data_IF_814117436568
#
_entry.id   IF_814117436568
#
_cell.length_a   1.000
_cell.length_b   1.000
_cell.length_c   1.000
_cell.angle_alpha   90.00
_cell.angle_beta   90.00
_cell.angle_gamma   90.00
#
_symmetry.space_group_name_H-M   'P 1'
#
loop_
_entity.id
_entity.type
_entity.pdbx_description
1 polymer ?
#
# COMPACT_ATOMS: atom_id res chain seq x y z
N UNK A 1 1.51 -11.26 -2.93
CA UNK A 1 0.35 -10.71 -3.03
C UNK A 1 -1.11 -11.40 -2.86
N UNK A 2 -1.31 -12.73 -3.09
CA UNK A 2 -2.48 -13.44 -3.00
C UNK A 2 -2.52 -13.67 -0.97
N UNK A 3 -1.62 -14.29 -0.87
CA UNK A 3 -0.85 -14.64 0.12
C UNK A 3 -1.19 -14.00 1.18
N UNK A 4 -0.48 -12.69 1.13
CA UNK A 4 -0.62 -11.50 2.22
C UNK A 4 -2.14 -11.05 2.41
N UNK A 5 -3.04 -10.74 1.20
CA UNK A 5 -4.45 -10.61 1.25
C UNK A 5 -5.20 -11.50 1.68
N UNK A 6 -5.10 -12.32 1.85
CA UNK A 6 -5.73 -13.68 2.82
C UNK A 6 -5.57 -13.48 4.48
N UNK A 7 -4.17 -13.61 4.78
CA UNK A 7 -3.36 -13.40 5.66
C UNK A 7 -3.95 -11.71 6.88
N UNK A 8 -4.18 -10.85 5.85
CA UNK A 8 -4.83 -9.32 6.37
C UNK A 8 -5.76 -9.61 6.66
N UNK A 9 -7.09 -10.33 5.66
CA UNK A 9 -8.99 -10.70 5.46
C UNK A 9 -8.75 -11.56 6.69
N UNK A 10 -8.42 -12.38 6.58
CA UNK A 10 -8.41 -13.60 8.08
C UNK A 10 -8.24 -13.10 9.26
N UNK A 11 -6.77 -12.26 9.38
CA UNK A 11 -6.70 -11.23 10.92
C UNK A 11 -7.92 -10.34 10.92
N UNK A 12 -8.32 -9.41 9.98
CA UNK A 12 -9.46 -8.79 10.42
C UNK A 12 -10.64 -8.91 10.83
N UNK A 13 -11.16 -10.32 9.85
CA UNK A 13 -12.47 -11.08 10.53
C UNK A 13 -12.57 -11.63 11.77
N UNK A 14 -11.41 -12.42 11.62
CA UNK A 14 -10.87 -13.35 12.90
C UNK A 14 -11.07 -11.95 14.65
N UNK A 15 -10.31 -10.56 14.22
CA UNK A 15 -10.40 -9.89 15.02
C UNK A 15 -11.82 -9.07 15.60
N UNK A 16 -12.44 -8.92 14.64
CA UNK A 16 -13.86 -8.22 14.90
C UNK A 16 -14.85 -9.22 14.64
N UNK A 17 -15.02 -10.24 14.34
CA UNK A 17 -16.58 -11.47 14.27
C UNK A 17 -16.35 -12.36 15.05
N UNK A 18 -15.34 -13.08 15.38
CA UNK A 18 -14.51 -14.39 16.26
C UNK A 18 -15.87 -15.47 15.92
N UNK A 19 -16.64 -15.22 17.41
CA UNK A 19 -17.84 -16.45 16.67
C UNK A 19 -19.10 -15.76 16.64
N UNK A 20 -19.11 -14.44 16.02
CA UNK A 20 -20.29 -14.06 15.27
C UNK A 20 -20.98 -12.76 15.92
N UNK A 21 -21.44 -11.69 14.83
CA UNK A 21 -22.27 -10.79 15.03
C UNK A 21 -23.07 -11.55 16.16
N UNK A 22 -23.68 -10.77 17.51
CA UNK A 22 -24.21 -11.17 18.65
C UNK A 22 -25.61 -10.38 18.41
N UNK A 23 -25.87 -9.25 17.63
CA UNK A 23 -26.56 -8.93 17.39
C UNK A 23 -27.51 -8.88 16.22
N UNK A 24 -26.57 -9.03 14.99
CA UNK A 24 -27.27 -9.14 14.14
C UNK A 24 -27.79 -10.23 13.84
N UNK A 25 -27.10 -11.56 14.30
CA UNK A 25 -27.73 -12.89 14.19
C UNK A 25 -28.82 -12.96 15.41
N UNK A 26 -29.07 -11.77 16.29
CA UNK A 26 -30.79 -12.09 16.87
C UNK A 26 -31.66 -11.37 16.37
N UNK A 27 -31.53 -10.46 15.39
CA UNK A 27 -32.37 -9.83 14.74
C UNK A 27 -32.87 -10.02 13.37
N UNK A 28 -31.66 -11.12 12.41
CA UNK A 28 -31.91 -11.24 10.89
C UNK A 28 -31.42 -12.80 10.76
N UNK A 29 -32.69 -13.24 9.84
CA UNK A 29 -32.06 -15.31 10.04
C UNK A 29 -31.08 -15.18 8.63
N UNK A 30 -30.07 -15.76 8.97
CA UNK A 30 -29.24 -16.53 8.16
C UNK A 30 -29.87 -17.08 6.41
N UNK A 31 -29.18 -16.52 5.21
CA UNK A 31 -29.84 -16.96 3.96
C UNK A 31 -31.05 -15.41 3.80
N UNK A 32 -31.23 -14.75 4.10
CA UNK A 32 -31.56 -13.35 3.83
C UNK A 32 -30.50 -12.39 2.76
N UNK A 33 -30.99 -12.83 1.65
CA UNK A 33 -30.08 -11.76 0.97
C UNK A 33 -30.36 -10.07 0.97
N UNK A 34 -29.58 -9.37 1.11
CA UNK A 34 -29.78 -7.54 0.96
C UNK A 34 -29.07 -7.60 0.05
N UNK A 35 -29.19 -6.00 -0.60
CA UNK A 35 -28.74 -5.39 -1.55
C UNK A 35 -27.72 -4.01 -0.85
N UNK A 36 -26.75 -4.20 -0.89
CA UNK A 36 -25.89 -2.76 -0.35
C UNK A 36 -25.13 -1.90 -1.55
N UNK A 37 -25.03 -0.63 -1.03
CA UNK A 37 -23.81 0.35 -1.66
C UNK A 37 -23.49 0.80 -0.77
N UNK A 38 -22.12 0.81 -1.28
CA UNK A 38 -20.65 2.09 -1.15
C UNK A 38 -20.51 2.68 -2.09
N UNK A 39 -20.88 4.13 -1.39
CA UNK A 39 -20.95 5.15 -1.29
C UNK A 39 -19.98 6.25 -0.98
N UNK A 40 -19.08 6.86 -2.12
CA UNK A 40 -18.23 7.80 -1.35
C UNK A 40 -18.54 9.02 -0.18
N UNK A 41 -17.85 9.35 0.39
CA UNK A 41 -18.16 10.52 1.57
C UNK A 41 -17.17 11.41 1.29
N UNK A 42 -16.35 11.36 0.32
CA UNK A 42 -15.37 12.37 -0.58
C UNK A 42 -15.07 12.11 -1.24
N UNK A 43 -14.22 13.21 -2.24
CA UNK A 43 -13.54 12.79 -2.96
C UNK A 43 -12.26 11.96 -3.04
N UNK A 44 -11.62 11.09 -3.49
CA UNK A 44 -10.53 10.13 -3.26
C UNK A 44 -10.40 9.53 -4.31
N UNK A 45 -8.92 8.83 -4.62
CA UNK A 45 -8.40 7.93 -5.04
C UNK A 45 -8.75 6.83 -4.53
N UNK A 46 -9.88 5.87 -5.19
CA UNK A 46 -10.02 4.58 -4.83
C UNK A 46 -8.34 3.66 -4.90
N UNK A 47 -8.38 3.06 -3.76
CA UNK A 47 -7.67 1.79 -3.81
C UNK A 47 -7.87 0.96 -2.90
N UNK A 48 -7.74 -0.82 -3.16
CA UNK A 48 -8.26 -1.52 -2.56
C UNK A 48 -9.62 -2.46 -2.55
N UNK A 49 -10.13 -2.27 -3.42
CA UNK A 49 -11.74 -2.64 -4.73
C UNK A 49 -11.19 -4.50 -4.34
N UNK A 50 -10.02 -4.84 -4.97
CA UNK A 50 -9.95 -6.56 -5.01
C UNK A 50 -9.92 -7.06 -3.43
N UNK A 51 -9.26 -6.45 -2.64
CA UNK A 51 -9.20 -7.01 -1.04
C UNK A 51 -10.99 -6.67 -0.70
N UNK A 52 -11.47 -5.60 -0.42
CA UNK A 52 -12.94 -5.46 -0.15
C UNK A 52 -13.82 -6.57 -0.57
N UNK A 53 -14.12 -7.26 -1.98
CA UNK A 53 -14.35 -7.82 -3.07
C UNK A 53 -14.27 -9.21 -2.38
N UNK A 54 -13.21 -9.64 -1.99
CA UNK A 54 -12.35 -11.04 -1.57
C UNK A 54 -12.60 -11.07 -0.38
N UNK A 55 -12.91 -10.13 0.87
CA UNK A 55 -13.21 -10.14 2.14
C UNK A 55 -14.98 -10.65 1.99
N UNK A 56 -16.08 -10.02 1.05
CA UNK A 56 -17.10 -10.44 1.31
C UNK A 56 -17.64 -11.67 0.40
N UNK A 57 -16.79 -12.05 -0.71
CA UNK A 57 -16.58 -13.65 -0.93
C UNK A 57 -16.20 -14.25 -0.09
N UNK A 58 -15.30 -14.54 1.06
CA UNK A 58 -14.99 -15.38 1.47
C UNK A 58 -16.48 -15.01 2.89
N UNK A 59 -16.94 -14.35 3.14
CA UNK A 59 -18.14 -14.70 4.09
C UNK A 59 -18.90 -15.18 3.55
N UNK A 60 -19.50 -14.60 2.36
CA UNK A 60 -20.75 -15.44 1.49
C UNK A 60 -20.06 -15.49 0.51
N UNK A 61 -19.44 -16.71 -0.19
CA UNK A 61 -19.13 -17.22 -1.77
C UNK A 61 -20.10 -16.76 -2.44
N UNK A 62 -21.72 -16.73 -2.26
CA UNK A 62 -22.68 -16.21 -3.34
C UNK A 62 -22.83 -14.98 -3.27
N UNK A 63 -22.13 -14.02 -3.25
CA UNK A 63 -21.88 -12.68 -3.18
C UNK A 63 -22.02 -12.23 -4.64
N UNK A 64 -22.62 -11.69 -4.85
CA UNK A 64 -22.71 -10.96 -6.68
C UNK A 64 -22.53 -9.82 -6.55
N UNK A 65 -21.66 -8.87 -7.36
CA UNK A 65 -21.42 -7.73 -7.79
C UNK A 65 -22.03 -7.35 -8.67
N UNK A 66 -23.00 -6.50 -8.53
CA UNK A 66 -24.11 -6.14 -9.50
C UNK A 66 -23.67 -4.62 -10.78
N UNK A 67 -23.17 -3.93 -9.40
CA UNK A 67 -22.18 -2.74 -10.45
C UNK A 67 -20.69 -2.43 -9.78
N UNK A 68 -20.00 -2.09 -10.26
CA UNK A 68 -18.85 -2.21 -10.37
C UNK A 68 -18.04 -0.53 -11.23
N UNK A 69 -18.23 0.75 -11.50
CA UNK A 69 -18.13 1.59 -12.12
C UNK A 69 -16.75 2.49 -12.20
N UNK A 70 -16.39 1.94 -10.87
CA UNK A 70 -14.24 2.26 -10.72
C UNK A 70 -13.82 1.61 -10.52
N UNK A 71 -12.33 1.25 -10.99
CA UNK A 71 -11.08 0.31 -10.51
C UNK A 71 -10.35 1.03 -10.03
N UNK A 72 -9.33 0.50 -8.85
CA UNK A 72 -7.94 1.07 -7.89
C UNK A 72 -7.34 2.23 -8.93
N UNK A 73 -7.28 3.17 -8.09
CA UNK A 73 -6.48 4.47 -9.53
C UNK A 73 -7.56 5.41 -9.63
N UNK A 74 -8.75 5.53 -9.47
CA UNK A 74 -9.79 6.33 -10.68
C UNK A 74 -9.91 6.79 -9.59
N UNK A 75 -10.04 8.60 -9.72
CA UNK A 75 -10.72 9.34 -9.16
C UNK A 75 -12.33 9.64 -8.90
N UNK A 76 -12.88 9.39 -7.59
CA UNK A 76 -13.81 9.13 -7.36
C UNK A 76 -14.57 10.49 -6.55
N UNK A 77 -15.92 10.80 -7.11
CA UNK A 77 -15.97 11.76 -6.51
C UNK A 77 -17.20 11.84 -5.44
N UNK A 78 -17.01 12.64 -4.45
CA UNK A 78 -18.32 12.77 -3.29
C UNK A 78 -19.56 12.42 -3.96
N UNK A 79 -20.20 11.40 -3.55
CA UNK A 79 -21.91 10.82 -3.45
C UNK A 79 -21.82 9.84 -4.34
N UNK A 80 -20.81 9.32 -4.92
CA UNK A 80 -20.26 8.67 -6.47
C UNK A 80 -20.76 7.13 -5.75
N UNK A 81 -21.18 6.51 -6.35
CA UNK A 81 -21.61 4.88 -6.15
C UNK A 81 -20.38 3.95 -6.28
N UNK A 82 -19.71 3.42 -5.71
CA UNK A 82 -18.55 2.90 -6.25
C UNK A 82 -18.55 1.33 -6.59
N UNK A 83 -19.57 0.71 -5.32
CA UNK A 83 -19.86 -0.50 -5.81
C UNK A 83 -20.97 -1.04 -5.18
N UNK A 84 -22.41 -1.88 -5.97
CA UNK A 84 -23.65 -2.25 -5.58
C UNK A 84 -23.33 -4.04 -5.34
N UNK A 85 -23.98 -4.23 -4.55
CA UNK A 85 -23.77 -5.62 -4.26
C UNK A 85 -24.52 -6.31 -3.47
N UNK A 86 -25.17 -7.95 -3.84
CA UNK A 86 -25.88 -8.58 -3.61
C UNK A 86 -25.50 -9.90 -2.39
N UNK A 87 -25.54 -9.83 -1.05
CA UNK A 87 -25.05 -10.60 0.04
C UNK A 87 -25.77 -11.23 1.32
N UNK A 88 -25.43 -12.31 1.48
CA UNK A 88 -26.08 -12.84 2.72
C UNK A 88 -26.55 -11.72 3.77
N UNK A 89 -27.32 -10.80 4.15
CA UNK A 89 -27.85 -9.80 5.39
C UNK A 89 -26.86 -9.76 6.62
N UNK A 90 -26.94 -11.17 7.09
CA UNK A 90 -26.02 -11.20 8.32
C UNK A 90 -24.29 -11.02 7.98
N UNK A 91 -23.83 -11.80 7.00
CA UNK A 91 -22.75 -11.85 6.55
C UNK A 91 -22.22 -10.37 5.83
N UNK A 92 -23.48 -9.54 5.47
CA UNK A 92 -22.71 -7.83 4.63
C UNK A 92 -22.83 -7.29 6.21
N UNK A 93 -23.22 -7.36 7.06
CA UNK A 93 -23.16 -6.47 8.26
C UNK A 93 -21.77 -6.89 9.52
N UNK A 94 -21.54 -8.17 9.06
CA UNK A 94 -20.06 -9.09 9.98
C UNK A 94 -19.31 -8.14 8.86
N UNK A 95 -19.36 -8.56 7.69
CA UNK A 95 -18.10 -7.74 6.95
C UNK A 95 -17.41 -6.33 6.42
N UNK A 96 -18.73 -5.54 6.74
CA UNK A 96 -18.92 -3.85 6.94
C UNK A 96 -17.64 -3.08 7.16
N UNK A 97 -17.58 -3.63 9.01
CA UNK A 97 -16.16 -2.68 9.17
C UNK A 97 -15.22 -2.72 9.28
N UNK A 98 -14.90 -4.23 8.72
CA UNK A 98 -13.50 -4.51 8.51
C UNK A 98 -13.19 -4.19 7.37
N UNK A 99 -14.03 -4.40 5.85
CA UNK A 99 -14.56 -3.65 4.63
C UNK A 99 -13.93 -2.87 4.46
N UNK A 100 -14.61 -1.65 5.26
CA UNK A 100 -14.76 -0.41 5.09
C UNK A 100 -13.46 0.04 5.68
N UNK A 101 -12.58 -0.20 6.52
CA UNK A 101 -11.68 -0.03 7.53
C UNK A 101 -10.42 -0.06 6.21
N UNK A 102 -10.23 -1.33 5.34
CA UNK A 102 -9.49 -1.47 4.52
C UNK A 102 -9.30 -0.74 3.84
N UNK A 103 -10.50 -0.55 3.35
CA UNK A 103 -10.89 -0.06 1.63
C UNK A 103 -10.17 1.71 2.01
N UNK A 104 -11.18 2.61 2.93
CA UNK A 104 -11.20 3.84 3.52
C UNK A 104 -9.22 4.17 3.70
N UNK A 105 -8.30 3.15 4.33
CA UNK A 105 -7.47 3.05 4.78
C UNK A 105 -6.48 3.32 3.53
N UNK A 106 -6.49 2.31 2.57
CA UNK A 106 -5.93 2.59 1.39
C UNK A 106 -6.39 3.53 0.27
N UNK A 107 -7.36 3.76 0.16
CA UNK A 107 -7.71 5.12 -0.21
C UNK A 107 -7.32 6.48 0.21
N UNK A 108 -7.18 6.40 1.56
CA UNK A 108 -6.57 7.83 2.15
C UNK A 108 -5.22 7.90 1.50
N UNK A 109 -4.22 6.73 1.60
CA UNK A 109 -3.03 6.68 1.01
C UNK A 109 -3.04 7.11 -0.43
N UNK A 110 -3.64 6.48 -0.93
CA UNK A 110 -3.54 6.99 -2.65
C UNK A 110 -3.98 8.09 -2.76
N UNK A 111 -5.22 8.93 -1.72
CA UNK A 111 -5.70 9.92 -2.21
C UNK A 111 -4.30 11.30 -1.76
N UNK A 112 -3.87 10.81 -1.12
CA UNK A 112 -2.80 11.61 -0.19
C UNK A 112 -1.70 11.86 -0.93
N UNK A 113 -0.94 10.52 -1.85
CA UNK A 113 0.00 10.17 -2.66
C UNK A 113 -0.58 11.14 -3.91
N UNK A 114 -1.43 11.08 -4.50
CA UNK A 114 -2.00 11.76 -5.25
C UNK A 114 -1.76 13.35 -5.32
N UNK A 115 -2.67 14.01 -3.96
CA UNK A 115 -2.07 15.28 -3.91
C UNK A 115 -0.21 15.78 -4.22
N UNK A 116 0.34 14.54 -3.90
CA UNK A 116 2.08 15.02 -3.69
C UNK A 116 2.64 15.28 -5.25
N UNK A 117 1.65 13.78 -6.23
CA UNK A 117 2.53 13.23 -7.08
C UNK A 117 1.91 15.25 -8.21
N UNK A 118 0.54 15.21 -7.98
CA UNK A 118 0.09 16.68 -9.10
C UNK A 118 0.99 17.86 -8.34
N UNK A 119 1.75 18.04 -6.89
CA UNK A 119 2.17 19.30 -6.90
C UNK A 119 3.44 18.93 -7.45
N UNK A 120 4.49 18.27 -7.07
CA UNK A 120 5.33 17.66 -7.59
C UNK A 120 5.81 17.40 -9.15
N UNK A 121 4.87 17.39 -9.85
CA UNK A 121 5.18 17.42 -11.47
C UNK A 121 5.98 18.60 -11.83
N UNK A 122 6.54 17.95 -12.46
CA UNK A 122 6.94 16.85 -13.55
C UNK A 122 8.50 15.51 -12.71
N UNK A 123 8.08 16.04 -11.11
CA UNK A 123 9.08 15.66 -10.59
C UNK A 123 8.36 13.53 -9.75
N UNK A 124 9.34 12.90 -10.03
CA UNK A 124 8.51 11.44 -10.11
C UNK A 124 8.41 11.57 -7.57
N UNK A 125 7.30 11.00 -7.30
CA UNK A 125 7.34 10.73 -6.23
C UNK A 125 7.35 9.58 -6.04
N UNK A 126 8.68 9.02 -4.67
CA UNK A 126 8.64 7.93 -4.42
C UNK A 126 8.07 7.36 -2.83
N UNK A 127 8.00 5.76 -2.24
CA UNK A 127 7.35 5.86 -1.56
C UNK A 127 8.68 5.17 -0.60
N UNK A 128 8.97 5.07 0.85
CA UNK A 128 9.70 4.58 1.34
C UNK A 128 9.89 3.13 2.05
N UNK A 129 10.31 2.51 3.15
CA UNK A 129 10.58 1.95 3.63
C UNK A 129 10.02 2.18 5.16
N UNK A 130 9.42 3.25 5.53
CA UNK A 130 8.72 3.83 6.82
C UNK A 130 7.15 2.86 6.49
N UNK A 131 6.77 2.11 6.57
CA UNK A 131 5.74 1.56 6.69
C UNK A 131 5.18 1.26 7.96
N UNK A 132 3.99 0.93 7.95
CA UNK A 132 3.19 -0.15 9.11
C UNK A 132 4.03 -1.54 9.14
N UNK A 133 4.27 -1.92 9.89
CA UNK A 133 5.05 -3.03 10.07
C UNK A 133 3.56 -4.06 9.51
N UNK A 134 3.99 -4.85 8.69
CA UNK A 134 3.53 -6.17 8.18
C UNK A 134 2.45 -5.93 7.01
N UNK A 135 2.14 -4.82 7.03
CA UNK A 135 1.16 -4.16 5.89
C UNK A 135 1.82 -2.99 4.57
N UNK A 136 3.52 -3.58 4.66
CA UNK A 136 3.80 -2.79 3.35
C UNK A 136 3.37 -2.78 2.19
N UNK A 137 2.94 -4.30 2.07
CA UNK A 137 2.84 -4.56 0.48
C UNK A 137 1.22 -3.82 0.13
N UNK A 138 0.36 -3.38 1.16
CA UNK A 138 -0.87 -2.93 0.65
C UNK A 138 -0.72 -1.08 0.33
N UNK A 139 0.30 -1.08 1.47
CA UNK A 139 0.75 0.85 1.56
C UNK A 139 1.59 0.92 0.02
N UNK A 140 2.43 0.22 -0.52
CA UNK A 140 2.97 0.36 -1.38
C UNK A 140 1.92 0.21 -2.78
N UNK A 141 1.09 -0.76 -2.72
CA UNK A 141 0.33 -1.04 -3.54
C UNK A 141 -0.61 0.45 -3.95
N UNK A 142 -1.07 1.20 -2.81
CA UNK A 142 -2.04 2.26 -2.41
C UNK A 142 -1.19 3.55 -2.90
N UNK A 143 0.21 3.22 -2.94
CA UNK A 143 0.92 4.73 -3.54
C UNK A 143 0.96 4.64 -5.14
N UNK A 144 1.21 3.43 -4.79
CA UNK A 144 0.92 2.84 -6.86
C UNK A 144 -0.85 3.69 -7.35
N UNK A 145 -1.37 3.48 -6.84
CA UNK A 145 -3.03 3.51 -7.16
C UNK A 145 -3.15 5.06 -7.18
N UNK A 146 -2.10 5.57 -6.41
CA UNK A 146 -2.36 7.47 -6.05
C UNK A 146 -0.86 7.85 -7.21
N UNK A 147 -0.52 7.04 -8.37
CA UNK A 147 0.48 7.68 -9.07
C UNK A 147 1.56 7.96 -8.88
N UNK A 148 1.91 7.85 -7.42
CA UNK A 148 3.35 8.02 -6.67
C UNK A 148 3.86 6.34 -7.29
N UNK A 149 5.47 6.02 -7.40
CA UNK A 149 6.37 5.66 -7.53
C UNK A 149 7.07 4.19 -6.09
N UNK A 150 6.91 3.11 -6.69
CA UNK A 150 7.75 1.93 -5.64
C UNK A 150 8.99 2.30 -6.08
N UNK A 151 9.83 2.66 -4.19
CA UNK A 151 11.24 2.33 -3.97
C UNK A 151 11.27 1.46 -3.43
N UNK A 152 12.29 0.78 -3.47
CA UNK A 152 13.12 -0.48 -3.10
C UNK A 152 12.03 -1.10 -1.64
N UNK A 153 11.29 -2.26 -1.83
CA UNK A 153 10.84 -3.29 -0.86
C UNK A 153 11.18 -3.50 0.11
N UNK A 154 12.37 -4.05 0.27
CA UNK A 154 13.06 -4.59 1.23
C UNK A 154 14.43 -4.19 1.14
N UNK A 155 15.60 -4.60 2.70
CA UNK A 155 16.67 -4.73 2.21
C UNK A 155 17.37 -5.97 1.31
N UNK A 156 16.61 -6.42 0.71
CA UNK A 156 17.18 -7.77 -0.25
C UNK A 156 17.05 -7.19 -1.88
N UNK A 157 16.37 -6.17 -1.71
CA UNK A 157 15.93 -5.68 -3.38
C UNK A 157 16.74 -4.61 -3.71
N UNK A 158 17.28 -3.52 -3.05
CA UNK A 158 18.20 -3.04 -4.04
C UNK A 158 19.11 -2.62 -3.08
N UNK A 159 20.56 -2.24 -3.56
CA UNK A 159 21.82 -1.70 -2.54
C UNK A 159 21.30 -0.03 -2.20
N UNK A 160 20.93 0.14 -0.97
CA UNK A 160 21.38 1.67 -0.45
C UNK A 160 22.11 1.95 0.52
N UNK A 161 23.40 2.38 0.53
CA UNK A 161 24.63 2.96 1.26
C UNK A 161 24.16 4.54 2.06
N UNK A 162 23.69 4.01 3.14
CA UNK A 162 23.42 5.07 4.37
C UNK A 162 24.62 5.21 5.31
N UNK A 163 24.49 6.26 6.45
CA UNK A 163 25.38 7.15 7.33
C UNK A 163 25.84 5.92 7.89
N UNK A 164 25.30 4.84 8.31
CA UNK A 164 25.61 4.08 9.51
C UNK A 164 26.69 2.78 8.67
N UNK A 165 26.29 2.65 7.04
CA UNK A 165 26.59 2.14 6.16
C UNK A 165 28.60 2.33 6.01
N UNK A 166 28.42 3.42 5.34
CA UNK A 166 29.83 4.76 5.33
C UNK A 166 30.56 4.70 7.16
N UNK A 167 30.26 5.00 8.03
CA UNK A 167 30.65 4.55 9.53
C UNK A 167 31.03 3.88 9.54
N UNK A 168 30.44 2.17 8.98
CA UNK A 168 31.10 1.46 9.03
C UNK A 168 32.42 0.68 8.52
N UNK A 169 32.21 1.30 7.31
CA UNK A 169 33.29 1.30 5.92
C UNK A 169 34.30 1.83 6.23
N UNK A 170 34.22 2.93 6.95
CA UNK A 170 35.53 4.41 7.03
C UNK A 170 35.40 5.09 6.04
N UNK A 171 33.97 5.14 5.12
CA UNK A 171 34.22 6.08 3.94
C UNK A 171 33.52 5.44 2.74
N UNK A 172 32.79 6.69 1.69
CA UNK A 172 31.72 6.28 0.97
C UNK A 172 32.66 5.63 -0.10
N UNK A 173 33.56 5.73 -0.43
CA UNK A 173 34.96 5.22 -1.69
C UNK A 173 34.36 3.51 -0.92
N UNK A 174 35.35 3.21 0.45
CA UNK A 174 35.10 1.95 0.83
C UNK A 174 34.16 1.01 0.91
N UNK A 175 32.69 2.24 0.85
CA UNK A 175 31.28 1.18 1.07
C UNK A 175 31.07 0.99 -0.14
N UNK A 176 30.85 1.63 -1.20
CA UNK A 176 31.35 1.17 -2.54
C UNK A 176 31.64 0.16 -2.83
N UNK A 177 33.00 -0.08 -2.70
CA UNK A 177 34.37 -0.85 -3.10
C UNK A 177 33.58 -2.41 -2.34
N UNK A 178 33.24 -2.54 -1.04
CA UNK A 178 32.92 -3.26 -0.10
C UNK A 178 31.84 -4.00 -0.94
N UNK A 179 30.53 -3.26 -1.18
CA UNK A 179 29.57 -3.81 -2.19
C UNK A 179 29.95 -4.47 -3.63
N UNK A 180 30.51 -3.06 -4.20
CA UNK A 180 31.06 -4.15 -5.49
C UNK A 180 31.92 -5.30 -5.65
N UNK A 181 32.40 -5.56 -4.50
CA UNK A 181 33.24 -6.58 -4.26
C UNK A 181 32.58 -7.98 -3.91
N UNK A 182 31.68 -7.78 -3.17
CA UNK A 182 30.25 -8.68 -2.97
C UNK A 182 29.38 -9.32 -3.54
N UNK A 183 28.92 -8.13 -4.56
CA UNK A 183 27.69 -8.17 -5.58
C UNK A 183 27.94 -8.16 -7.03
N UNK A 184 29.67 -7.48 -7.14
CA UNK A 184 29.49 -7.63 -8.97
C UNK A 184 29.97 -5.82 -8.71
N UNK A 185 30.71 -5.70 -9.74
CA UNK A 185 30.81 -3.75 -10.27
C UNK A 185 29.67 -3.77 -11.49
N UNK A 186 29.11 -4.26 -11.62
CA UNK A 186 27.40 -3.90 -11.89
C UNK A 186 26.27 -3.45 -11.02
N UNK A 187 26.90 -4.29 -9.67
CA UNK A 187 25.52 -3.44 -9.23
C UNK A 187 25.12 -2.26 -8.59
N UNK A 188 23.75 -2.25 -8.70
CA UNK A 188 23.03 -0.80 -9.20
C UNK A 188 23.26 -0.14 -7.68
N UNK A 189 24.22 0.95 -7.16
CA UNK A 189 23.72 1.37 -5.83
C UNK A 189 23.64 2.77 -5.71
N UNK A 190 22.36 2.58 -4.44
CA UNK A 190 21.78 4.44 -4.24
C UNK A 190 23.15 4.55 -3.39
N UNK A 191 22.96 5.87 -2.88
CA UNK A 191 23.52 6.55 -1.70
C UNK A 191 23.22 7.32 -1.24
N UNK A 192 23.08 7.63 0.60
CA UNK A 192 22.63 9.17 1.36
C UNK A 192 24.04 9.88 1.19
N UNK A 193 23.65 11.19 0.57
CA UNK A 193 24.80 11.71 1.42
C UNK A 193 24.11 13.27 1.82
N UNK A 194 24.92 13.49 2.84
CA UNK A 194 24.44 14.48 3.92
C UNK A 194 25.24 16.36 3.39
N UNK A 195 26.28 16.54 2.59
CA UNK A 195 26.91 17.62 2.35
C UNK A 195 27.73 17.29 0.95
N UNK A 196 28.28 18.22 0.12
CA UNK A 196 28.32 18.65 -1.24
C UNK A 196 29.74 17.81 -1.56
N UNK A 197 30.45 17.50 -0.27
CA UNK A 197 31.79 16.88 0.10
C UNK A 197 31.37 15.55 -0.63
N UNK A 198 30.23 14.84 0.14
CA UNK A 198 30.28 13.43 0.11
C UNK A 198 29.15 13.29 -1.13
N UNK A 199 28.64 14.10 -1.89
CA UNK A 199 28.23 13.89 -3.46
C UNK A 199 29.05 13.77 -4.33
N UNK A 200 30.31 15.34 -4.25
CA UNK A 200 31.33 15.06 -5.20
C UNK A 200 32.08 13.05 -5.10
N UNK A 201 32.43 12.32 -3.61
CA UNK A 201 32.90 11.40 -3.55
C UNK A 201 31.97 10.38 -4.24
N UNK A 202 30.91 10.40 -4.27
CA UNK A 202 29.66 9.47 -4.55
C UNK A 202 30.11 9.96 -6.02
N UNK A 203 30.19 10.90 -6.70
CA UNK A 203 29.67 11.03 -8.26
C UNK A 203 30.94 10.58 -8.68
N UNK A 204 32.40 10.95 -8.25
CA UNK A 204 33.34 9.92 -8.84
C UNK A 204 33.26 8.66 -8.64
N UNK A 205 32.66 7.92 -7.72
CA UNK A 205 33.08 6.73 -7.79
C UNK A 205 31.66 6.06 -8.94
N UNK A 206 30.94 6.82 -9.10
CA UNK A 206 30.20 6.23 -10.57
C UNK A 206 28.93 5.51 -10.26
N UNK A 207 28.11 6.13 -8.72
CA UNK A 207 27.09 4.89 -8.41
C UNK A 207 25.73 5.78 -9.33
N UNK A 208 24.75 5.13 -9.32
CA UNK A 208 23.54 5.28 -9.96
C UNK A 208 22.50 6.03 -9.58
N UNK A 209 22.46 6.10 -8.57
CA UNK A 209 21.29 7.11 -7.60
C UNK A 209 22.24 7.87 -6.02
N UNK A 210 22.19 9.09 -6.17
CA UNK A 210 22.85 10.32 -5.25
C UNK A 210 21.25 10.99 -4.43
N UNK A 211 20.93 10.22 -3.70
CA UNK A 211 19.83 10.93 -2.76
C UNK A 211 20.56 11.77 -1.71
N UNK A 212 19.77 12.92 -1.40
CA UNK A 212 20.26 14.27 -1.25
C UNK A 212 19.41 14.32 0.38
N UNK A 213 20.00 13.76 1.73
CA UNK A 213 19.51 13.99 2.73
C UNK A 213 19.49 14.73 3.53
N UNK A 214 18.08 15.93 3.59
CA UNK A 214 18.08 17.37 4.65
C UNK A 214 19.42 18.35 3.96
N UNK A 215 19.04 18.25 2.50
CA UNK A 215 20.20 19.34 1.86
C UNK A 215 19.37 20.17 1.21
#
# INVERSE_FOLDING_TARGET
>A
MTADIESLINNALEEDIQSGDITTRNIRSPGQLCEAELIAKETLILSGMGIFKTLFLKLDSQTVFLSEPFQDGDLVEEGAMILKFQCDGVKTLEGERSGLNILQWLSGIATLTRKYVDKASPVTVLDTRKTTPGLRVFEKYAVGCGGGTNHRFGLYDEVMIKDNHIKSAGSISRAIEKVREGLGPQTKIEIETQNLDEVQEALEKEVNVIMLDNM
#
